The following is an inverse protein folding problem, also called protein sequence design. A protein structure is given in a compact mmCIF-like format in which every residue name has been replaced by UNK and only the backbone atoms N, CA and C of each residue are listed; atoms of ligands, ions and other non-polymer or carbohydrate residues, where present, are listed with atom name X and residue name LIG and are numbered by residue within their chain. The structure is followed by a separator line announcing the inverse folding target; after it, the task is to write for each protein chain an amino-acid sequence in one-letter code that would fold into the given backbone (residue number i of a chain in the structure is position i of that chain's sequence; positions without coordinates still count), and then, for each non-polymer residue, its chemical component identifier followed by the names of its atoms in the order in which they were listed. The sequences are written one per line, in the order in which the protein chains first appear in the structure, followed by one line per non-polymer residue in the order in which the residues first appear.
data_IF_094616286779
#
_entry.id   IF_094616286779
#
_cell.length_a   1.000
_cell.length_b   1.000
_cell.length_c   1.000
_cell.angle_alpha   90.00
_cell.angle_beta   90.00
_cell.angle_gamma   90.00
#
_symmetry.space_group_name_H-M   'P 1'
#
loop_
_entity.id
_entity.type
_entity.pdbx_description
1 polymer ?
#
# COMPACT_ATOMS: atom_id res chain seq x y z
N UNK A 1 8.30 -3.70 -10.46
CA UNK A 1 7.54 -3.76 -9.10
C UNK A 1 7.03 -2.41 -9.12
N UNK A 2 6.09 -1.31 -9.18
CA UNK A 2 5.97 -0.40 -9.27
C UNK A 2 5.56 0.46 -7.64
N UNK A 3 5.98 1.23 -7.06
CA UNK A 3 5.81 1.64 -5.42
C UNK A 3 5.23 3.00 -5.99
N UNK A 4 4.48 2.97 -4.79
CA UNK A 4 3.65 4.68 -4.80
C UNK A 4 3.25 5.12 -2.99
N UNK A 5 3.68 6.39 -2.80
CA UNK A 5 2.99 6.61 -1.74
C UNK A 5 1.34 7.23 -1.60
N UNK A 6 0.99 6.45 -2.92
CA UNK A 6 -0.37 7.18 -2.88
C UNK A 6 -1.61 6.35 -2.63
N UNK A 7 -2.59 6.77 -1.68
CA UNK A 7 -3.57 6.01 -1.46
C UNK A 7 -4.57 6.12 -2.47
N UNK A 8 -4.35 6.04 -3.45
CA UNK A 8 -5.51 6.15 -4.73
C UNK A 8 -5.34 4.41 -4.87
N UNK A 9 -6.92 4.44 -5.99
CA UNK A 9 -7.17 2.53 -6.32
C UNK A 9 -6.51 2.76 -7.72
N UNK A 10 -6.25 3.62 -8.30
CA UNK A 10 -6.49 3.73 -10.21
C UNK A 10 -5.17 2.82 -10.62
N UNK A 11 -4.37 2.76 -9.67
CA UNK A 11 -2.85 1.85 -9.90
C UNK A 11 -3.68 -0.14 -9.89
N UNK A 12 -4.33 -0.23 -8.57
CA UNK A 12 -4.82 -1.11 -8.45
C UNK A 12 -6.13 -1.37 -9.01
N UNK A 13 -6.82 -1.04 -9.44
CA UNK A 13 -7.46 -0.81 -10.99
C UNK A 13 -7.09 -1.09 -12.12
N UNK A 14 -6.32 -0.41 -12.42
CA UNK A 14 -5.50 -0.46 -13.67
C UNK A 14 -5.21 -2.04 -14.07
N UNK A 15 -3.96 -2.41 -13.38
CA UNK A 15 -3.64 -4.03 -12.83
C UNK A 15 -4.79 -5.25 -13.02
N UNK A 16 -5.58 -5.02 -11.98
CA UNK A 16 -6.78 -6.04 -11.92
C UNK A 16 -7.44 -5.69 -13.75
N UNK A 17 -7.79 -4.48 -13.65
CA UNK A 17 -8.28 -4.50 -15.03
C UNK A 17 -8.08 -5.19 -16.78
N UNK A 18 -6.54 -4.51 -16.42
CA UNK A 18 -5.78 -5.00 -17.98
C UNK A 18 -4.67 -6.73 -17.75
N UNK A 19 -5.52 -7.25 -16.21
CA UNK A 19 -4.44 -8.50 -16.13
C UNK A 19 -3.05 -8.11 -16.76
N UNK A 20 -2.12 -6.97 -15.89
CA UNK A 20 -0.54 -6.68 -16.43
C UNK A 20 -0.08 -8.07 -15.95
N UNK A 21 -0.33 -8.68 -15.22
CA UNK A 21 0.64 -9.90 -14.85
C UNK A 21 -0.72 -11.21 -14.66
N UNK A 22 0.36 -12.28 -15.69
CA UNK A 22 -0.15 -13.76 -15.11
C UNK A 22 -0.32 -13.59 -13.67
N UNK A 23 -1.48 -13.95 -13.10
CA UNK A 23 -1.82 -14.14 -11.40
C UNK A 23 -1.06 -12.84 -10.75
N UNK A 24 -2.06 -11.84 -10.58
CA UNK A 24 -1.62 -10.43 -10.22
C UNK A 24 -2.43 -11.32 -8.86
N UNK A 25 -1.01 -10.61 -7.82
CA UNK A 25 -1.13 -11.68 -6.03
C UNK A 25 -0.84 -9.77 -5.60
N UNK A 26 -1.42 -9.99 -4.32
CA UNK A 26 -1.38 -8.45 -2.71
C UNK A 26 -1.18 -8.99 -2.03
N UNK A 27 -1.25 -10.43 -1.58
CA UNK A 27 -1.05 -10.68 -0.30
C UNK A 27 -2.81 -11.02 0.19
N UNK A 28 -3.48 -10.64 -0.30
CA UNK A 28 -5.34 -10.58 0.20
C UNK A 28 -6.07 -11.76 -0.33
N UNK A 29 -5.93 -12.73 -0.17
CA UNK A 29 -6.11 -14.06 -0.46
C UNK A 29 -7.46 -14.78 0.06
N UNK A 30 -7.28 -14.46 1.43
CA UNK A 30 -8.68 -15.70 2.31
C UNK A 30 -9.67 -15.08 2.40
N UNK A 31 -11.13 -15.42 1.73
CA UNK A 31 -12.37 -14.54 1.87
C UNK A 31 -13.17 -15.12 3.04
N UNK A 32 -13.58 -13.69 3.68
CA UNK A 32 -14.64 -14.00 4.48
C UNK A 32 -15.81 -12.63 4.06
N UNK A 33 -16.47 -13.59 5.07
CA UNK A 33 -17.45 -12.51 5.35
C UNK A 33 -17.61 -11.58 6.35
N UNK A 34 -17.51 -9.89 6.68
CA UNK A 34 -18.00 -9.64 8.25
C UNK A 34 -18.74 -8.31 7.83
N UNK A 35 -20.07 -8.39 8.76
CA UNK A 35 -21.15 -7.50 8.67
C UNK A 35 -22.04 -7.06 6.83
N UNK A 36 -21.62 -8.18 6.43
CA UNK A 36 -22.77 -8.62 4.94
C UNK A 36 -21.20 -8.25 3.83
N UNK A 37 -20.13 -7.45 4.52
CA UNK A 37 -19.35 -6.94 3.59
C UNK A 37 -18.39 -8.22 3.23
N UNK A 38 -17.84 -8.39 2.15
CA UNK A 38 -16.78 -9.03 1.97
C UNK A 38 -15.23 -8.18 1.83
N UNK A 39 -14.69 -8.97 2.74
CA UNK A 39 -13.30 -9.54 3.00
C UNK A 39 -11.96 -10.26 2.87
N UNK A 40 -10.92 -9.99 2.41
CA UNK A 40 -9.90 -10.53 2.27
C UNK A 40 -9.02 -10.28 3.29
N UNK A 41 -8.33 -11.62 4.14
CA UNK A 41 -7.39 -11.59 5.03
C UNK A 41 -6.00 -11.49 4.27
N UNK A 42 -5.05 -10.88 4.52
CA UNK A 42 -3.56 -11.00 4.42
C UNK A 42 -3.06 -11.91 4.69
N UNK A 43 -2.09 -12.65 4.27
CA UNK A 43 -1.92 -14.26 4.06
C UNK A 43 0.07 -14.42 3.85
N UNK A 44 0.38 -13.96 4.79
CA UNK A 44 2.28 -13.77 4.89
C UNK A 44 2.79 -15.24 4.24
N UNK A 45 2.22 -15.99 3.86
CA UNK A 45 2.67 -17.30 2.92
C UNK A 45 2.38 -16.85 1.13
N UNK A 46 1.61 -16.08 0.91
CA UNK A 46 1.20 -16.01 -0.25
C UNK A 46 2.31 -15.40 -0.89
N UNK A 47 3.16 -15.23 -1.44
CA UNK A 47 4.22 -14.76 -2.30
C UNK A 47 4.53 -15.18 -3.81
N UNK A 48 5.09 -14.69 -4.35
CA UNK A 48 5.84 -13.44 -4.31
C UNK A 48 4.35 -12.50 -4.41
N UNK A 49 5.01 -11.06 -4.07
CA UNK A 49 3.64 -9.69 -4.17
C UNK A 49 3.82 -9.13 -6.03
N UNK A 50 2.50 -9.19 -6.79
CA UNK A 50 2.68 -8.33 -7.87
C UNK A 50 2.92 -7.08 -7.45
N UNK A 51 2.08 -6.59 -6.31
CA UNK A 51 1.57 -5.19 -5.73
C UNK A 51 1.55 -5.03 -4.57
N UNK A 52 2.26 -4.02 -3.92
CA UNK A 52 2.46 -3.67 -2.10
C UNK A 52 2.29 -2.91 -2.39
N UNK A 53 1.40 -2.13 -1.05
CA UNK A 53 1.05 -0.50 -0.45
C UNK A 53 1.99 -0.67 0.48
N UNK A 54 3.12 0.19 0.60
CA UNK A 54 3.83 0.49 1.74
C UNK A 54 3.61 1.59 3.39
N UNK A 55 2.79 2.28 2.64
CA UNK A 55 2.38 2.87 3.56
C UNK A 55 0.92 2.14 4.08
N UNK A 56 0.47 1.14 3.36
CA UNK A 56 -1.13 1.03 3.28
C UNK A 56 -1.99 1.94 2.10
N UNK A 57 -3.47 1.97 2.29
CA UNK A 57 -4.30 2.12 1.38
C UNK A 57 -5.60 2.39 2.07
N UNK A 58 -6.32 3.41 1.73
CA UNK A 58 -7.88 3.80 1.76
C UNK A 58 -8.71 2.37 1.72
N UNK A 59 -8.71 1.17 1.13
CA UNK A 59 -9.10 -0.03 1.02
C UNK A 59 -8.42 -1.47 2.46
N UNK A 60 -7.34 -1.29 3.06
CA UNK A 60 -6.74 -1.89 3.67
C UNK A 60 -7.15 -1.22 5.34
N UNK A 61 -7.70 -2.11 5.77
CA UNK A 61 -7.94 -2.18 7.30
C UNK A 61 -7.42 -3.00 8.12
N UNK A 62 -6.95 -2.84 9.33
CA UNK A 62 -6.48 -4.02 10.56
C UNK A 62 -7.31 -3.51 11.72
N UNK A 63 -7.37 -5.13 12.63
CA UNK A 63 -8.16 -5.35 13.35
C UNK A 63 -7.23 -5.58 14.64
N UNK A 64 -8.12 -4.93 15.83
CA UNK A 64 -7.91 -4.56 17.12
C UNK A 64 -7.39 -5.95 17.50
N UNK A 65 -7.98 -7.52 17.21
CA UNK A 65 -8.36 -8.53 17.75
C UNK A 65 -6.27 -8.90 17.29
N UNK A 66 -5.84 -9.92 18.07
CA UNK A 66 -4.95 -10.71 17.30
C UNK A 66 -5.14 -11.41 16.09
N UNK A 67 -6.06 -11.84 15.76
CA UNK A 67 -6.49 -12.63 14.13
C UNK A 67 -5.84 -12.43 13.09
N UNK A 68 -5.39 -11.42 12.94
CA UNK A 68 -5.16 -10.70 11.48
C UNK A 68 -4.62 -9.60 11.82
N UNK A 69 -3.47 -9.18 11.06
CA UNK A 69 -3.14 -7.57 11.18
C UNK A 69 -3.16 -6.67 10.40
N UNK A 70 -4.03 -7.21 9.41
CA UNK A 70 -4.69 -6.72 7.98
C UNK A 70 -5.91 -7.42 7.18
N UNK A 71 -6.68 -6.68 6.78
CA UNK A 71 -7.33 -6.83 5.16
C UNK A 71 -7.74 -6.15 4.41
N UNK A 72 -8.41 -6.34 3.45
CA UNK A 72 -8.66 -5.81 2.35
C UNK A 72 -10.22 -5.49 1.83
N UNK A 73 -10.70 -4.21 1.82
CA UNK A 73 -12.36 -4.84 1.55
C UNK A 73 -12.21 -5.28 0.35
N UNK A 74 -13.49 -5.71 -0.54
CA UNK A 74 -13.20 -6.83 -1.35
C UNK A 74 -14.55 -5.91 -2.21
N UNK A 75 -13.89 -6.06 -3.60
CA UNK A 75 -15.29 -5.21 -4.38
C UNK A 75 -15.40 -3.61 -4.49
N UNK A 76 -14.16 -2.89 -3.95
CA UNK A 76 -13.85 -1.83 -3.67
C UNK A 76 -14.45 -0.42 -5.08
N UNK A 77 -14.72 -1.28 -6.42
CA UNK A 77 -15.18 -0.68 -7.59
C UNK A 77 -16.54 -0.40 -7.90
N UNK A 78 -17.27 -0.59 -6.59
CA UNK A 78 -18.67 -0.58 -6.44
C UNK A 78 -19.03 1.01 -6.06
N UNK A 79 -18.48 1.46 -6.19
CA UNK A 79 -18.50 3.50 -5.44
C UNK A 79 -18.86 3.27 -4.15
N UNK A 80 -18.61 1.90 -3.06
CA UNK A 80 -19.59 2.27 -2.00
C UNK A 80 -18.44 1.92 -0.71
N UNK A 81 -16.85 2.57 -1.17
CA UNK A 81 -16.19 1.90 -0.27
C UNK A 81 -16.14 3.01 0.53
N UNK A 82 -16.24 4.04 0.84
CA UNK A 82 -16.22 4.54 2.02
C UNK A 82 -17.56 4.52 3.15
N UNK A 83 -18.43 4.25 2.56
CA UNK A 83 -19.65 3.97 3.50
C UNK A 83 -19.32 2.11 3.88
N UNK A 84 -18.85 1.50 3.07
CA UNK A 84 -18.44 0.35 3.83
C UNK A 84 -17.36 0.28 4.43
N UNK A 85 -16.28 0.97 4.80
CA UNK A 85 -15.11 1.37 5.54
C UNK A 85 -16.10 1.60 7.02
N UNK A 86 -16.79 2.56 6.83
CA UNK A 86 -17.46 3.72 7.83
C UNK A 86 -18.12 2.45 8.69
N UNK A 87 -18.35 1.37 7.96
CA UNK A 87 -19.67 0.26 8.16
C UNK A 87 -18.71 -0.62 9.26
N UNK A 88 -17.78 -1.06 8.49
CA UNK A 88 -16.72 -1.93 9.76
C UNK A 88 -15.98 -1.17 11.07
N UNK A 89 -15.56 0.16 10.82
CA UNK A 89 -14.78 1.11 11.55
C UNK A 89 -16.05 1.43 12.98
N UNK A 90 -17.61 1.41 12.67
CA UNK A 90 -18.38 1.35 12.96
C UNK A 90 -18.68 0.17 14.69
N UNK A 91 -18.00 -0.62 14.52
CA UNK A 91 -18.15 -1.02 15.63
C UNK A 91 -16.71 -1.31 16.85
N UNK A 92 -16.11 -0.35 16.62
CA UNK A 92 -14.68 -0.21 16.88
C UNK A 92 -13.43 -1.10 16.96
N UNK A 93 -14.28 -1.96 16.18
CA UNK A 93 -12.98 -3.36 15.96
C UNK A 93 -12.40 -3.32 14.81
N UNK A 94 -12.14 -2.19 14.02
CA UNK A 94 -11.06 -1.85 12.45
C UNK A 94 -11.10 -0.55 12.66
N UNK A 95 -9.53 -0.35 12.26
CA UNK A 95 -9.13 0.79 12.22
C UNK A 95 -8.81 0.71 10.88
N UNK A 96 -8.04 1.83 10.30
CA UNK A 96 -7.21 2.67 8.98
C UNK A 96 -6.16 1.87 9.23
N UNK A 97 -5.86 1.11 8.05
CA UNK A 97 -4.83 1.04 8.01
C UNK A 97 -3.99 1.32 6.43
N UNK A 98 -3.47 2.83 6.80
CA UNK A 98 -2.76 3.69 6.27
C UNK A 98 -1.55 4.62 7.28
N UNK A 99 -0.54 4.93 6.72
CA UNK A 99 0.28 5.83 7.38
C UNK A 99 0.46 7.31 6.68
N UNK A 100 -0.18 8.82 7.44
CA UNK A 100 -0.04 9.54 6.87
C UNK A 100 0.66 10.90 7.51
N UNK A 101 1.51 11.42 7.08
CA UNK A 101 2.37 12.39 7.45
C UNK A 101 3.28 11.80 8.97
N UNK A 102 3.91 13.01 9.62
CA UNK A 102 5.07 12.60 10.29
C UNK A 102 6.19 12.30 9.68
N UNK A 103 7.09 12.49 10.83
CA UNK A 103 8.71 11.97 10.92
C UNK A 103 8.86 10.53 10.31
N UNK A 104 9.89 10.32 9.38
CA UNK A 104 10.59 8.77 9.12
C UNK A 104 10.17 8.06 10.57
N UNK A 105 10.75 8.60 11.14
CA UNK A 105 11.02 7.51 12.72
C UNK A 105 9.32 7.24 13.30
N UNK A 106 8.17 7.89 13.14
CA UNK A 106 6.83 7.93 13.39
C UNK A 106 6.25 6.96 12.07
N UNK A 107 6.60 7.05 11.17
CA UNK A 107 6.28 6.23 10.18
C UNK A 107 6.95 5.34 10.48
N UNK A 108 7.88 4.64 10.39
CA UNK A 108 8.44 3.54 10.91
C UNK A 108 8.66 2.74 12.24
N UNK A 109 7.85 3.87 12.76
CA UNK A 109 7.17 3.09 14.48
C UNK A 109 5.69 2.61 13.84
N UNK A 110 4.81 3.06 13.17
CA UNK A 110 3.75 2.60 12.49
C UNK A 110 3.80 1.48 12.06
N UNK A 111 4.72 1.16 11.29
CA UNK A 111 5.34 -0.05 10.03
C UNK A 111 5.40 -0.62 10.64
N UNK A 112 6.47 -0.89 12.02
CA UNK A 112 6.70 -1.87 13.00
C UNK A 112 6.09 -2.68 13.31
N UNK A 113 5.16 -2.03 13.87
CA UNK A 113 3.65 -3.03 14.24
C UNK A 113 2.71 -3.44 13.50
N UNK A 114 2.49 -3.30 12.61
CA UNK A 114 1.42 -3.90 11.56
C UNK A 114 2.57 -4.88 10.94
N UNK A 115 2.07 -6.63 10.84
CA UNK A 115 2.83 -7.64 9.94
C UNK A 115 2.75 -7.26 8.30
N UNK A 116 1.67 -6.61 8.41
CA UNK A 116 1.14 -6.41 6.47
C UNK A 116 2.11 -5.22 6.33
N UNK A 117 2.40 -3.61 6.88
CA UNK A 117 3.43 -2.66 6.65
C UNK A 117 5.01 -3.35 7.00
N UNK A 118 5.21 -3.99 7.70
CA UNK A 118 6.32 -4.56 7.82
C UNK A 118 6.95 -5.17 6.70
N UNK A 119 5.98 -6.34 6.62
CA UNK A 119 6.63 -7.43 5.48
C UNK A 119 6.67 -6.44 4.06
N UNK A 120 5.60 -6.06 3.89
CA UNK A 120 5.90 -4.85 2.64
C UNK A 120 7.01 -4.25 2.15
N UNK A 121 7.37 -3.52 3.51
CA UNK A 121 8.47 -2.84 3.49
C UNK A 121 9.96 -3.27 2.85
N UNK A 122 9.62 -4.99 4.02
CA UNK A 122 10.94 -5.30 4.08
C UNK A 122 10.78 -6.31 2.85
N UNK A 123 10.09 -6.41 1.87
CA UNK A 123 9.45 -6.65 0.56
C UNK A 123 10.80 -6.61 -0.45
N UNK A 124 10.68 -4.79 0.06
CA UNK A 124 11.53 -4.08 -1.19
C UNK A 124 13.41 -4.82 -0.84
N UNK A 125 13.76 -5.24 0.43
CA UNK A 125 15.44 -5.84 -0.02
C UNK A 125 15.41 -7.01 -0.87
N UNK A 126 14.07 -7.23 -0.96
CA UNK A 126 14.03 -8.61 -1.74
C UNK A 126 14.13 -8.83 -3.45
N UNK A 127 13.67 -7.38 -3.44
CA UNK A 127 14.04 -6.99 -5.15
C UNK A 127 15.12 -7.29 -5.84
N UNK A 128 14.90 -7.98 -7.08
CA UNK A 128 16.39 -8.12 -7.91
C UNK A 128 15.93 -7.58 -9.39
N UNK A 129 16.79 -7.96 -9.88
CA UNK A 129 17.08 -6.66 -11.04
C UNK A 129 16.58 -5.56 -11.57
N UNK A 130 16.05 -4.83 -12.12
CA UNK A 130 15.73 -3.60 -12.50
C UNK A 130 14.16 -2.85 -11.47
N UNK A 131 14.62 -2.14 -10.71
CA UNK A 131 13.43 -1.04 -10.23
C UNK A 131 13.54 0.20 -10.89
N UNK A 132 12.23 0.30 -11.68
CA UNK A 132 11.56 1.43 -12.28
C UNK A 132 10.71 2.48 -11.09
N UNK A 133 10.96 3.66 -10.60
CA UNK A 133 10.09 4.26 -9.49
C UNK A 133 9.06 5.44 -10.28
N UNK A 134 8.13 5.82 -10.00
CA UNK A 134 6.92 6.89 -10.92
C UNK A 134 6.37 7.00 -9.86
N UNK A 135 6.23 8.78 -10.23
CA UNK A 135 4.89 9.48 -8.98
C UNK A 135 5.23 9.44 -7.33
N UNK A 136 6.63 9.46 -7.03
CA UNK A 136 7.20 8.93 -5.75
C UNK A 136 8.01 10.30 -5.10
N UNK A 137 7.82 10.78 -3.79
CA UNK A 137 8.49 12.29 -3.62
C UNK A 137 9.71 11.87 -2.70
N UNK A 138 11.03 12.21 -3.62
CA UNK A 138 12.27 11.69 -2.95
C UNK A 138 12.03 12.85 -1.73
N UNK A 139 10.94 12.83 -0.38
CA UNK A 139 10.98 13.78 0.93
C UNK A 139 11.63 12.63 1.64
N UNK A 140 12.43 13.44 3.02
CA UNK A 140 13.24 12.40 3.84
C UNK A 140 12.20 12.31 5.10
N UNK A 141 10.73 12.07 4.71
CA UNK A 141 9.43 11.91 6.01
C UNK A 141 10.41 10.20 4.96
N UNK A 142 10.25 10.15 3.87
CA UNK A 142 10.16 8.49 3.09
C UNK A 142 11.30 8.20 3.48
N UNK A 143 12.81 8.56 3.73
CA UNK A 143 14.06 7.77 3.78
C UNK A 143 13.86 6.32 4.47
N UNK A 144 12.81 5.88 4.76
CA UNK A 144 12.66 4.26 4.97
C UNK A 144 12.60 3.61 3.35
N UNK A 145 12.04 4.10 2.86
CA UNK A 145 11.30 3.40 1.57
C UNK A 145 12.81 3.14 1.21
N UNK A 146 13.64 4.65 0.76
CA UNK A 146 14.77 4.34 -0.18
C UNK A 146 15.75 3.81 0.82
N UNK A 147 16.48 4.20 2.01
CA UNK A 147 17.14 3.01 2.64
C UNK A 147 16.79 1.51 2.01
N UNK A 148 15.74 0.84 2.47
CA UNK A 148 15.41 -0.64 1.97
C UNK A 148 15.22 -1.02 0.52
N UNK A 149 15.09 -0.07 -0.27
CA UNK A 149 15.26 0.40 -2.03
C UNK A 149 16.76 -0.11 -2.29
N UNK A 150 17.52 0.88 -1.50
CA UNK A 150 19.18 0.94 -1.77
C UNK A 150 19.81 -0.18 -1.19
N UNK A 151 19.36 -0.76 0.04
CA UNK A 151 20.04 -1.92 0.43
C UNK A 151 19.11 -3.11 -0.06
N UNK A 152 18.38 -3.38 -1.27
CA UNK A 152 18.12 -4.32 -2.62
C UNK A 152 19.05 -5.32 -3.31
N UNK A 153 18.97 -6.18 -3.73
CA UNK A 153 19.83 -6.89 -4.90
C UNK A 153 19.05 -6.20 -6.05
N UNK A 154 18.56 -4.70 -6.48
CA UNK A 154 18.79 -4.44 -7.48
C UNK A 154 19.62 -3.97 -8.46
N UNK A 155 20.30 -4.24 -9.32
CA UNK A 155 21.45 -3.79 -10.73
C UNK A 155 20.91 -2.26 -10.67
N UNK A 156 19.93 -1.86 -11.12
CA UNK A 156 19.41 -0.23 -11.62
C UNK A 156 18.44 0.02 -11.32
N UNK A 157 18.69 1.01 -11.05
CA UNK A 157 17.04 1.76 -10.62
C UNK A 157 16.83 3.55 -11.27
N UNK A 158 15.44 3.26 -11.75
CA UNK A 158 15.17 4.37 -12.79
C UNK A 158 14.01 5.00 -12.15
N UNK A 159 14.01 6.31 -12.25
CA UNK A 159 13.92 7.18 -11.64
C UNK A 159 12.91 8.00 -12.31
N UNK A 160 11.51 8.22 -12.45
CA UNK A 160 10.69 9.63 -13.25
C UNK A 160 10.39 10.28 -12.14
N UNK A 161 11.31 11.49 -12.78
CA UNK A 161 11.16 13.05 -12.08
C UNK A 161 10.03 13.74 -13.10
N UNK A 162 9.10 14.32 -12.46
CA UNK A 162 7.97 14.83 -12.99
C UNK A 162 8.78 16.74 -12.68
N UNK A 163 9.14 17.56 -13.25
CA UNK A 163 9.59 18.80 -12.88
C UNK A 163 7.71 19.52 -12.62
N UNK A 164 8.27 19.83 -11.27
CA UNK A 164 7.27 20.75 -10.69
C UNK A 164 6.97 22.17 -11.62
N UNK A 165 5.35 22.17 -11.83
CA UNK A 165 5.11 23.65 -12.69
C UNK A 165 4.91 24.49 -11.04
N UNK A 166 5.95 25.19 -10.73
CA UNK A 166 5.82 25.95 -9.51
C UNK A 166 6.15 27.33 -10.24
N UNK A 167 4.90 27.26 -11.67
CA UNK A 167 5.01 28.65 -12.17
C UNK A 167 4.07 29.75 -10.81
N UNK A 168 5.08 30.52 -10.34
CA UNK A 168 4.20 31.41 -9.08
C UNK A 168 3.79 32.23 -10.44
N UNK A 169 2.78 32.93 -9.45
CA UNK A 169 1.67 33.74 -10.05
C UNK A 169 0.52 33.12 -10.97
N UNK A 170 -0.63 33.57 -10.81
CA UNK A 170 -2.05 33.74 -10.99
C UNK A 170 -2.75 34.95 -10.29
N UNK A 171 -2.34 35.58 -10.15
CA UNK A 171 -3.62 36.68 -9.51
C UNK A 171 -3.47 37.16 -11.68
N UNK A 172 -4.71 36.61 -12.25
CA UNK A 172 -5.69 37.66 -12.98
C UNK A 172 -7.43 37.13 -12.98
#
# INVERSE_FOLDING_TARGET
MELRQNFDLKLYFLMAKLKLFDGFKDGFCEKLKCESLDIHLFNTKSTPWSLVYLHGSMHLLSKLEKDFDALKLANVQSGNLIENREKLCRSGKFHDLFVLGGTTEEKLNIIKHNIYLKNALESLKNIEGDIVIYGCSIDDNDAHIWKNICDSRTNNIYIGISKDCNDKNIDR
#
